data_IF_526453011344
#
_entry.id   IF_526453011344
#
_cell.length_a   1.000
_cell.length_b   1.000
_cell.length_c   1.000
_cell.angle_alpha   90.00
_cell.angle_beta   90.00
_cell.angle_gamma   90.00
#
_symmetry.space_group_name_H-M   'P 1'
#
loop_
_entity.id
_entity.type
_entity.pdbx_description
1 polymer ?
#
# COMPACT_ATOMS: atom_id res chain seq x y z
N UNK A 1 34.23 30.44 -12.13
CA UNK A 1 33.21 29.81 -12.01
C UNK A 1 33.64 29.35 -10.53
N UNK A 2 32.16 28.96 -9.90
CA UNK A 2 32.60 28.44 -8.25
C UNK A 2 32.53 26.97 -8.60
N UNK A 3 33.57 26.72 -7.78
CA UNK A 3 33.70 24.80 -8.28
C UNK A 3 32.42 24.18 -7.30
N UNK A 4 31.92 23.57 -8.06
CA UNK A 4 30.49 22.64 -7.44
C UNK A 4 31.10 21.87 -6.70
N UNK A 5 30.66 22.13 -5.15
CA UNK A 5 31.53 21.15 -4.34
C UNK A 5 30.40 19.98 -3.95
N UNK A 6 28.98 19.80 -4.19
CA UNK A 6 28.58 18.87 -3.54
C UNK A 6 28.85 17.64 -3.84
N UNK A 7 28.73 17.21 -5.11
CA UNK A 7 29.33 16.00 -5.22
C UNK A 7 30.55 15.61 -4.33
N UNK A 8 31.83 16.24 -4.04
CA UNK A 8 32.63 16.21 -3.04
C UNK A 8 31.96 15.63 -2.16
N UNK A 9 31.44 16.54 -0.81
CA UNK A 9 30.77 16.63 0.31
C UNK A 9 29.71 15.33 0.26
N UNK A 10 29.04 14.86 -0.80
CA UNK A 10 28.38 13.93 -0.97
C UNK A 10 28.71 12.21 -0.99
N UNK A 11 30.37 12.49 -1.35
CA UNK A 11 31.26 11.33 -1.46
C UNK A 11 31.92 11.13 -0.05
N UNK A 12 32.29 12.66 0.55
CA UNK A 12 32.99 12.32 2.27
C UNK A 12 31.67 11.57 2.51
N UNK A 13 30.52 12.02 3.16
CA UNK A 13 29.36 12.42 4.44
C UNK A 13 29.23 10.61 3.97
N UNK A 14 28.80 9.88 2.71
CA UNK A 14 28.66 8.65 2.62
C UNK A 14 30.25 7.90 2.97
N UNK A 15 31.22 7.84 2.29
CA UNK A 15 32.77 7.24 3.31
C UNK A 15 32.45 7.12 4.67
N UNK A 16 32.05 8.32 5.44
CA UNK A 16 32.15 8.38 6.83
C UNK A 16 31.23 7.69 7.29
N UNK A 17 30.15 7.64 6.60
CA UNK A 17 28.93 7.20 6.92
C UNK A 17 28.74 5.27 6.75
N UNK A 18 29.42 4.96 5.77
CA UNK A 18 29.67 3.44 5.31
C UNK A 18 30.55 3.08 6.43
N UNK A 19 31.69 3.90 6.70
CA UNK A 19 32.96 3.53 7.51
C UNK A 19 32.36 2.90 9.09
N UNK A 20 31.28 3.92 9.16
CA UNK A 20 31.00 4.14 10.69
C UNK A 20 30.09 2.68 11.01
N UNK A 21 29.32 2.67 10.11
CA UNK A 21 28.68 1.39 9.85
C UNK A 21 28.88 0.01 9.94
N UNK A 22 30.50 0.10 9.24
CA UNK A 22 31.48 -1.14 9.17
C UNK A 22 32.06 -1.31 10.59
N UNK A 23 32.27 -0.26 10.89
CA UNK A 23 33.08 -0.22 12.77
C UNK A 23 32.25 -0.48 13.35
N UNK A 24 30.84 -0.20 13.60
CA UNK A 24 30.09 0.01 14.91
C UNK A 24 29.94 -1.43 15.65
N UNK A 25 30.16 -1.23 16.70
CA UNK A 25 29.58 -2.35 17.70
C UNK A 25 28.37 -2.83 17.75
N UNK A 26 27.57 -1.99 17.93
CA UNK A 26 26.26 -2.05 18.48
C UNK A 26 25.38 -2.25 17.07
N UNK A 27 25.53 -2.17 15.93
CA UNK A 27 25.74 -2.29 14.68
C UNK A 27 25.44 -3.61 14.04
N UNK A 28 26.73 -4.30 14.47
CA UNK A 28 27.37 -5.76 14.28
C UNK A 28 26.79 -6.70 15.13
N UNK A 29 26.73 -6.32 16.56
CA UNK A 29 25.59 -6.90 17.65
C UNK A 29 24.66 -7.39 17.22
N UNK A 30 23.65 -6.47 16.79
CA UNK A 30 22.22 -6.32 16.00
C UNK A 30 22.24 -7.32 14.64
N UNK A 31 23.25 -6.76 13.68
CA UNK A 31 23.14 -8.03 12.59
C UNK A 31 23.42 -9.28 13.07
N UNK A 32 24.37 -9.94 13.75
CA UNK A 32 24.83 -10.97 14.42
C UNK A 32 23.65 -12.00 15.12
N UNK A 33 22.32 -11.48 15.74
CA UNK A 33 21.00 -11.94 16.27
C UNK A 33 20.52 -12.74 14.90
N UNK A 34 20.41 -12.18 13.78
CA UNK A 34 19.98 -12.61 12.94
C UNK A 34 18.60 -13.22 12.95
N UNK A 35 17.90 -14.29 12.62
CA UNK A 35 16.63 -14.71 13.08
C UNK A 35 16.30 -14.61 14.58
N UNK A 36 16.53 -14.19 14.99
CA UNK A 36 16.57 -13.98 16.50
C UNK A 36 16.27 -12.04 17.23
N UNK A 37 16.84 -11.49 16.04
CA UNK A 37 16.26 -9.80 16.16
C UNK A 37 14.78 -9.92 16.39
N UNK A 38 14.73 -8.84 17.07
CA UNK A 38 13.17 -8.16 16.97
C UNK A 38 12.90 -6.59 16.46
N UNK A 39 12.08 -6.40 16.89
CA UNK A 39 11.62 -5.16 16.69
C UNK A 39 11.97 -3.75 17.54
N UNK A 40 12.32 -4.23 18.49
CA UNK A 40 13.32 -3.54 19.48
C UNK A 40 14.81 -3.42 19.37
N UNK A 41 15.01 -4.27 18.59
CA UNK A 41 16.60 -4.38 17.92
C UNK A 41 16.54 -3.43 17.02
N UNK A 42 15.52 -3.57 15.80
CA UNK A 42 15.22 -2.64 14.89
C UNK A 42 15.40 -1.37 15.65
N UNK A 43 14.86 -1.03 16.59
CA UNK A 43 14.32 0.55 16.79
C UNK A 43 15.83 0.83 17.26
N UNK A 44 16.71 -0.37 18.06
CA UNK A 44 18.29 0.37 18.58
C UNK A 44 19.18 0.55 17.40
N UNK A 45 18.98 -0.27 15.96
CA UNK A 45 20.03 -0.36 15.37
C UNK A 45 19.53 1.10 14.38
N UNK A 46 18.22 1.46 14.33
CA UNK A 46 17.63 2.50 13.63
C UNK A 46 17.89 3.96 13.68
N UNK A 47 18.56 3.84 15.29
CA UNK A 47 18.81 5.03 16.24
C UNK A 47 20.17 5.09 16.15
N UNK A 48 21.15 4.21 15.93
CA UNK A 48 22.81 4.01 15.75
C UNK A 48 22.54 4.28 14.44
N UNK A 49 22.06 4.28 13.51
CA UNK A 49 22.12 4.59 11.79
C UNK A 49 21.77 5.76 12.20
N UNK A 50 21.04 6.50 12.53
CA UNK A 50 20.72 8.01 12.44
C UNK A 50 21.65 8.81 12.92
N UNK A 51 22.38 8.27 14.24
CA UNK A 51 23.46 8.88 15.00
C UNK A 51 24.92 9.08 14.33
N UNK A 52 25.01 7.68 13.61
CA UNK A 52 26.10 7.74 12.56
C UNK A 52 25.72 8.87 11.40
N UNK A 53 24.67 8.60 10.53
CA UNK A 53 24.49 9.57 9.80
C UNK A 53 24.55 11.17 9.79
N UNK A 54 24.08 11.01 10.77
CA UNK A 54 24.14 12.76 11.67
C UNK A 54 25.85 13.10 12.21
N UNK A 55 26.19 12.12 12.53
CA UNK A 55 27.41 12.50 13.04
C UNK A 55 28.05 12.62 11.50
N UNK A 56 28.21 12.09 10.31
CA UNK A 56 28.78 11.79 8.98
C UNK A 56 28.67 13.27 8.56
N UNK A 57 27.78 13.86 9.19
CA UNK A 57 26.80 15.10 8.51
C UNK A 57 27.62 16.37 9.27
N UNK A 58 27.88 16.14 10.66
CA UNK A 58 28.44 16.91 11.72
C UNK A 58 29.81 16.89 11.07
N UNK A 59 30.64 16.07 11.34
CA UNK A 59 31.90 15.97 10.38
C UNK A 59 32.39 17.03 9.19
N UNK A 60 31.39 17.09 8.23
CA UNK A 60 31.80 17.16 6.79
C UNK A 60 30.82 18.51 6.48
N UNK A 61 29.64 19.08 7.28
CA UNK A 61 29.11 20.47 6.60
C UNK A 61 29.01 21.12 7.85
N UNK A 62 29.16 22.47 7.86
CA UNK A 62 29.69 23.91 8.78
C UNK A 62 29.69 25.29 7.77
N UNK A 63 29.29 25.95 8.30
CA UNK A 63 29.64 27.48 7.77
C UNK A 63 30.78 28.12 7.32
N UNK A 64 32.19 27.28 7.39
CA UNK A 64 33.17 27.43 7.21
C UNK A 64 33.19 26.83 5.48
N UNK A 65 32.75 25.33 5.42
CA UNK A 65 32.86 24.54 4.16
C UNK A 65 31.94 25.09 3.14
N UNK A 66 31.00 25.54 3.44
CA UNK A 66 29.74 26.12 2.95
C UNK A 66 29.89 27.50 2.27
N UNK A 67 29.27 27.50 0.22
CA UNK A 67 29.59 28.69 -0.14
C UNK A 67 28.96 30.10 1.00
N UNK A 68 29.22 31.23 1.42
CA UNK A 68 29.00 32.14 2.13
C UNK A 68 28.14 31.70 3.35
N UNK A 69 28.35 30.22 3.90
CA UNK A 69 28.33 30.03 5.05
C UNK A 69 26.85 29.16 5.05
N UNK A 70 26.45 29.06 3.85
CA UNK A 70 25.20 28.49 3.50
C UNK A 70 24.79 27.40 2.87
N UNK A 71 24.14 26.42 3.36
CA UNK A 71 23.33 25.27 3.12
C UNK A 71 22.63 25.18 1.21
N UNK A 72 22.81 26.08 0.55
CA UNK A 72 21.95 26.26 -0.72
C UNK A 72 21.35 25.17 -1.24
N UNK A 73 20.19 25.47 -1.87
CA UNK A 73 18.90 24.63 -1.97
C UNK A 73 19.47 23.10 -2.66
N UNK A 74 20.28 23.82 -4.12
CA UNK A 74 21.07 23.09 -4.82
C UNK A 74 22.30 21.71 -4.41
N UNK A 75 22.68 22.00 -3.38
CA UNK A 75 23.26 21.61 -2.59
C UNK A 75 22.71 20.81 -1.93
N UNK A 76 22.09 21.41 -1.13
CA UNK A 76 21.11 20.44 -0.05
C UNK A 76 20.39 19.45 -0.38
N UNK A 77 19.82 19.60 -1.59
CA UNK A 77 18.71 18.72 -2.72
C UNK A 77 19.53 17.04 -3.15
N UNK A 78 20.90 17.76 -3.17
CA UNK A 78 22.00 16.44 -4.04
C UNK A 78 22.65 15.71 -3.05
N UNK A 79 22.66 16.13 -1.61
CA UNK A 79 23.64 15.69 -0.34
C UNK A 79 22.19 14.55 0.40
N UNK A 80 21.18 15.36 0.64
CA UNK A 80 20.36 14.73 1.95
C UNK A 80 19.08 13.61 1.47
N UNK A 81 18.59 13.96 0.24
CA UNK A 81 17.46 12.74 -0.11
C UNK A 81 18.60 11.23 -0.21
N UNK A 82 19.38 11.85 -1.04
CA UNK A 82 21.00 10.20 -1.09
C UNK A 82 21.25 9.39 -0.04
N UNK A 83 21.64 10.63 1.27
CA UNK A 83 22.32 10.02 2.29
C UNK A 83 20.91 9.54 2.88
N UNK A 84 19.97 9.54 2.92
CA UNK A 84 18.90 9.74 3.31
C UNK A 84 17.99 8.23 3.08
N UNK A 85 18.54 8.10 1.51
CA UNK A 85 17.82 6.39 0.94
C UNK A 85 19.01 5.79 1.49
N UNK A 86 20.30 6.14 1.26
CA UNK A 86 21.02 5.14 1.97
C UNK A 86 20.71 4.60 3.49
N UNK A 87 20.58 5.45 4.21
CA UNK A 87 19.99 4.99 5.93
C UNK A 87 18.62 4.13 5.69
N UNK A 88 17.82 4.75 4.73
CA UNK A 88 16.13 3.78 4.89
C UNK A 88 16.43 2.96 4.48
N UNK A 89 17.36 2.51 3.01
CA UNK A 89 17.90 1.16 2.55
C UNK A 89 18.33 0.27 3.57
N UNK A 90 19.51 0.71 4.49
CA UNK A 90 19.91 -0.02 5.67
C UNK A 90 18.64 -0.54 6.76
N UNK A 91 17.94 0.47 6.81
CA UNK A 91 17.53 0.18 8.37
C UNK A 91 15.73 -0.79 7.78
N UNK A 92 15.40 -0.60 6.46
CA UNK A 92 14.36 -1.09 5.74
C UNK A 92 14.70 -3.06 5.14
N UNK A 93 15.66 -2.42 5.16
CA UNK A 93 16.52 -3.69 4.93
C UNK A 93 16.83 -4.91 5.93
N UNK A 94 16.97 -4.33 7.58
CA UNK A 94 16.59 -5.13 8.51
C UNK A 94 15.45 -5.56 8.92
N UNK A 95 14.55 -4.61 9.37
CA UNK A 95 12.86 -4.66 9.66
C UNK A 95 12.60 -5.98 8.39
N UNK A 96 12.47 -5.96 6.71
CA UNK A 96 12.30 -6.91 6.30
C UNK A 96 12.82 -8.34 6.63
N UNK A 97 13.54 -8.39 6.82
CA UNK A 97 14.55 -9.49 7.67
C UNK A 97 13.89 -9.77 9.11
N UNK A 98 13.48 -8.69 10.20
CA UNK A 98 12.91 -9.21 11.02
C UNK A 98 11.26 -9.57 10.83
N UNK A 99 10.87 -8.89 10.09
CA UNK A 99 9.39 -8.96 9.78
C UNK A 99 9.12 -10.63 8.80
N UNK A 100 10.18 -11.09 8.05
CA UNK A 100 10.25 -12.72 7.53
C UNK A 100 10.46 -13.90 9.19
N UNK A 101 11.33 -13.19 9.61
CA UNK A 101 11.65 -13.88 10.83
C UNK A 101 10.27 -14.53 11.82
N UNK A 102 9.60 -13.52 12.34
CA UNK A 102 8.79 -13.11 12.58
C UNK A 102 7.62 -14.08 12.08
N UNK A 103 7.17 -14.16 10.55
CA UNK A 103 6.53 -14.73 9.59
C UNK A 103 6.55 -16.11 9.56
N UNK A 104 7.64 -15.99 9.43
CA UNK A 104 8.26 -17.97 9.20
C UNK A 104 8.12 -18.30 10.94
N UNK A 105 8.29 -17.94 12.39
CA UNK A 105 8.20 -18.27 13.55
C UNK A 105 6.77 -18.58 13.80
N UNK A 106 6.10 -17.43 13.22
CA UNK A 106 4.50 -17.69 13.18
C UNK A 106 3.74 -18.57 12.76
N UNK A 107 3.99 -19.26 11.65
CA UNK A 107 3.98 -20.06 10.65
C UNK A 107 3.10 -19.09 8.94
N UNK A 108 3.24 -17.71 9.24
CA UNK A 108 2.90 -16.91 8.23
C UNK A 108 3.29 -17.23 6.91
N UNK A 109 2.30 -17.39 6.29
CA UNK A 109 2.68 -17.34 4.67
C UNK A 109 2.36 -16.54 3.84
N UNK A 110 2.90 -15.31 4.26
CA UNK A 110 2.77 -13.59 3.90
C UNK A 110 3.94 -13.32 3.38
N UNK A 111 3.94 -12.79 2.56
CA UNK A 111 5.45 -12.01 2.13
C UNK A 111 5.29 -10.67 2.72
N UNK A 112 7.03 -10.25 3.39
CA UNK A 112 6.67 -8.94 4.34
C UNK A 112 6.50 -7.46 3.05
N UNK A 113 6.05 -6.62 3.36
CA UNK A 113 6.36 -5.26 2.94
C UNK A 113 6.83 -4.45 3.36
N UNK A 114 7.90 -3.67 2.37
CA UNK A 114 8.39 -3.08 2.96
C UNK A 114 7.85 -1.22 2.84
N UNK A 115 8.54 -0.27 4.01
CA UNK A 115 7.39 0.57 3.69
C UNK A 115 7.88 1.59 2.82
N UNK A 116 7.05 2.61 2.37
CA UNK A 116 7.81 3.47 1.50
C UNK A 116 8.59 4.59 1.91
N UNK A 117 9.53 5.15 0.89
CA UNK A 117 10.49 6.46 1.74
C UNK A 117 9.51 7.40 1.20
N UNK A 118 9.95 7.94 2.73
CA UNK A 118 8.99 9.27 3.10
C UNK A 118 9.89 10.50 2.63
N UNK A 119 9.39 10.78 1.29
CA UNK A 119 10.01 11.89 0.54
C UNK A 119 9.55 13.14 0.93
N UNK A 120 8.50 13.34 1.60
CA UNK A 120 8.08 14.44 1.92
C UNK A 120 8.77 15.22 3.15
N UNK A 121 9.26 14.54 4.05
CA UNK A 121 9.68 14.51 5.19
C UNK A 121 11.18 14.75 4.95
N UNK A 122 11.80 14.41 3.99
CA UNK A 122 13.18 14.47 2.79
C UNK A 122 13.13 15.41 2.67
N UNK A 123 12.27 16.17 2.23
CA UNK A 123 11.62 17.44 1.21
C UNK A 123 11.54 19.10 2.94
N UNK A 124 11.18 18.16 3.32
CA UNK A 124 11.05 19.19 4.54
C UNK A 124 12.55 19.57 5.06
N UNK A 125 13.26 18.97 5.40
CA UNK A 125 14.69 18.23 6.04
C UNK A 125 15.33 19.50 4.77
N UNK A 126 15.81 19.40 3.44
CA UNK A 126 16.15 20.23 2.77
C UNK A 126 15.49 21.58 2.55
N UNK A 127 14.25 21.83 2.64
CA UNK A 127 13.53 23.09 2.95
C UNK A 127 13.80 23.81 3.81
N UNK A 128 14.42 23.01 5.28
CA UNK A 128 14.41 23.76 6.58
C UNK A 128 16.00 24.06 6.62
N UNK A 129 16.84 23.31 6.05
CA UNK A 129 18.28 23.63 6.17
C UNK A 129 18.76 24.88 5.19
N UNK A 130 18.04 24.84 4.12
CA UNK A 130 18.48 26.12 2.87
C UNK A 130 17.69 27.01 2.69
N UNK A 131 16.70 26.94 3.79
CA UNK A 131 16.26 28.23 4.34
C UNK A 131 16.54 29.41 5.07
N UNK A 132 17.89 29.02 5.56
CA UNK A 132 18.49 30.05 7.09
C UNK A 132 19.68 30.65 6.22
N UNK A 133 19.99 31.47 6.57
CA UNK A 133 21.13 32.77 6.84
C UNK A 133 22.24 32.17 7.00
N UNK A 134 22.43 31.12 7.91
CA UNK A 134 23.54 30.56 8.17
C UNK A 134 23.50 29.49 8.45
N UNK A 135 24.19 27.84 8.22
CA UNK A 135 23.90 26.88 8.16
C UNK A 135 23.81 26.59 9.85
N UNK A 136 25.14 26.86 10.68
CA UNK A 136 25.51 26.31 11.78
C UNK A 136 24.26 26.41 13.42
N UNK A 137 23.03 27.68 11.90
CA UNK A 137 21.85 28.08 13.01
C UNK A 137 20.70 26.93 12.96
N UNK A 138 20.38 25.82 11.84
CA UNK A 138 19.90 25.15 11.55
C UNK A 138 20.84 23.60 11.64
N UNK A 139 21.72 23.51 11.63
CA UNK A 139 22.88 22.42 11.63
C UNK A 139 21.86 21.02 12.30
N UNK A 140 21.16 21.50 13.63
CA UNK A 140 20.49 20.92 14.62
C UNK A 140 19.45 20.01 13.61
N UNK A 141 19.42 20.32 13.00
CA UNK A 141 18.00 19.70 11.41
C UNK A 141 18.80 18.17 11.58
N UNK A 142 20.20 18.70 10.57
CA UNK A 142 20.90 17.34 10.43
C UNK A 142 21.24 16.26 11.68
N UNK A 143 20.62 16.63 12.50
CA UNK A 143 20.90 16.13 13.97
C UNK A 143 19.91 15.16 14.74
N UNK A 144 19.18 15.35 15.47
CA UNK A 144 17.77 14.43 16.37
C UNK A 144 17.01 14.53 15.29
N UNK A 145 16.45 15.22 14.22
CA UNK A 145 15.56 14.61 13.41
C UNK A 145 15.44 13.86 12.21
N UNK A 146 17.44 13.59 12.07
CA UNK A 146 17.48 12.52 10.91
C UNK A 146 17.67 11.34 12.09
N UNK A 147 17.65 11.36 13.24
CA UNK A 147 17.13 10.31 14.10
C UNK A 147 15.80 9.64 14.21
N UNK A 148 15.24 10.87 14.54
CA UNK A 148 13.61 10.65 14.16
C UNK A 148 12.66 9.86 13.43
N UNK A 149 14.02 10.45 11.79
CA UNK A 149 13.57 10.03 10.63
C UNK A 149 13.89 8.34 10.70
N UNK A 150 15.32 8.29 11.03
CA UNK A 150 15.58 6.79 11.25
C UNK A 150 14.50 5.49 12.03
N UNK A 151 14.44 5.96 12.39
CA UNK A 151 13.45 5.36 13.91
C UNK A 151 11.76 5.20 13.05
N UNK A 152 11.30 6.14 12.20
CA UNK A 152 9.93 6.36 11.64
C UNK A 152 10.19 5.05 10.51
N UNK A 153 11.32 4.93 9.93
CA UNK A 153 11.27 3.57 8.90
C UNK A 153 10.85 2.37 9.77
N UNK A 154 11.46 2.20 11.00
CA UNK A 154 10.59 0.61 11.79
C UNK A 154 9.27 0.56 11.93
N UNK A 155 8.43 2.01 12.53
CA UNK A 155 7.38 2.03 12.91
C UNK A 155 6.81 2.43 11.43
N UNK A 156 7.12 2.78 10.24
CA UNK A 156 6.68 2.48 9.02
C UNK A 156 6.30 1.10 8.28
N UNK A 157 7.47 0.55 8.98
CA UNK A 157 7.39 -1.05 8.41
C UNK A 157 6.49 -1.79 9.45
N UNK A 158 5.95 -1.56 10.63
CA UNK A 158 5.25 -2.66 11.62
C UNK A 158 3.97 -1.97 11.02
N UNK A 159 3.75 -0.57 10.58
CA UNK A 159 2.47 0.09 10.43
C UNK A 159 2.06 -0.98 9.38
N UNK A 160 3.06 -0.92 8.25
CA UNK A 160 2.66 -1.93 6.71
C UNK A 160 2.04 -2.86 7.02
N UNK A 161 2.85 -3.69 8.03
CA UNK A 161 2.68 -5.16 7.78
C UNK A 161 1.99 -5.82 8.45
N UNK A 162 1.61 -4.65 9.34
CA UNK A 162 0.16 -4.81 10.20
C UNK A 162 -1.12 -4.41 9.48
N UNK A 163 -1.07 -4.12 8.54
CA UNK A 163 -2.13 -3.11 7.35
C UNK A 163 -2.14 -4.21 7.07
N UNK A 164 -1.30 -4.94 6.36
CA UNK A 164 -1.18 -6.04 5.16
C UNK A 164 -1.89 -6.93 5.87
N UNK A 165 -0.97 -7.78 6.98
CA UNK A 165 -1.75 -8.65 7.85
C UNK A 165 -3.40 -9.00 7.99
N UNK A 166 -3.53 -7.40 8.48
CA UNK A 166 -5.17 -6.85 8.85
C UNK A 166 -6.09 -7.29 7.91
N UNK A 167 -5.85 -6.66 6.76
CA UNK A 167 -6.39 -7.07 5.10
C UNK A 167 -6.33 -8.24 4.78
N UNK A 168 -5.39 -9.60 4.96
CA UNK A 168 -5.52 -10.72 5.06
C UNK A 168 -6.10 -11.56 5.81
N UNK A 169 -6.75 -11.11 6.61
CA UNK A 169 -7.47 -11.74 7.66
C UNK A 169 -6.68 -11.82 9.22
N UNK A 170 -5.54 -11.44 9.30
CA UNK A 170 -4.90 -11.51 10.60
C UNK A 170 -5.46 -11.02 11.86
N UNK A 171 -4.56 -10.76 12.91
CA UNK A 171 -5.11 -9.96 13.78
C UNK A 171 -3.93 -9.50 14.86
N UNK A 172 -2.97 -8.99 13.88
CA UNK A 172 -1.53 -8.86 14.75
C UNK A 172 -1.79 -7.70 15.91
N UNK A 173 -1.18 -8.18 16.77
CA UNK A 173 -0.76 -6.76 17.91
C UNK A 173 0.14 -5.83 17.74
N UNK A 174 -0.02 -4.42 18.22
CA UNK A 174 0.98 -3.81 18.12
C UNK A 174 1.45 -3.16 19.58
N UNK A 175 2.54 -3.40 19.93
CA UNK A 175 2.85 -3.23 21.43
C UNK A 175 3.77 -1.85 21.26
N UNK A 176 3.50 -0.82 22.25
CA UNK A 176 4.02 0.32 22.54
C UNK A 176 4.70 0.52 23.83
N UNK A 177 5.91 0.17 24.09
CA UNK A 177 6.84 0.37 25.49
C UNK A 177 7.27 1.50 25.54
N UNK A 178 7.36 2.14 26.33
CA UNK A 178 7.94 3.45 26.40
C UNK A 178 9.45 3.23 27.44
N UNK A 179 10.13 4.12 27.26
CA UNK A 179 12.15 4.27 27.38
C UNK A 179 11.69 4.67 29.02
N UNK A 180 12.84 4.64 29.36
CA UNK A 180 13.05 5.60 30.95
C UNK A 180 13.14 6.64 30.81
N UNK A 181 12.59 8.03 31.63
CA UNK A 181 12.34 9.11 31.34
C UNK A 181 11.34 9.24 30.40
N UNK A 182 9.95 8.73 29.88
CA UNK A 182 9.35 8.98 28.91
C UNK A 182 8.35 10.60 29.28
N UNK A 183 7.91 11.21 28.49
CA UNK A 183 7.31 12.20 28.57
C UNK A 183 5.47 11.73 28.63
N UNK A 184 4.80 12.68 29.22
CA UNK A 184 3.26 11.97 29.60
C UNK A 184 2.91 11.58 28.31
N UNK A 185 3.20 12.14 27.39
CA UNK A 185 2.12 12.15 26.06
C UNK A 185 2.52 10.62 25.30
N UNK A 186 4.25 10.54 25.66
CA UNK A 186 4.47 8.80 25.60
C UNK A 186 3.70 7.75 26.68
N UNK A 187 3.52 8.10 27.31
CA UNK A 187 2.96 6.94 28.43
C UNK A 187 1.40 7.18 28.46
N UNK A 188 0.33 7.89 27.73
CA UNK A 188 -0.32 8.14 27.41
C UNK A 188 -0.58 6.95 26.14
N UNK A 189 -0.08 7.22 25.08
CA UNK A 189 -0.09 6.19 23.81
C UNK A 189 0.80 4.63 24.23
N UNK A 190 1.53 4.18 25.14
CA UNK A 190 1.53 2.64 25.66
C UNK A 190 0.97 1.75 25.92
N UNK A 191 0.98 0.94 25.71
CA UNK A 191 -0.08 -0.08 25.85
C UNK A 191 -0.19 -1.18 24.68
N UNK A 192 -0.59 -2.17 24.47
CA UNK A 192 -1.01 -3.40 23.62
C UNK A 192 -2.20 -2.85 23.22
N UNK A 193 -2.64 -3.01 21.63
CA UNK A 193 -3.27 -2.43 20.20
C UNK A 193 -3.54 -3.62 19.57
N UNK A 194 -4.82 -4.10 19.91
CA UNK A 194 -4.87 -5.26 18.50
C UNK A 194 -5.45 -4.62 17.16
N UNK A 195 -4.79 -5.09 15.99
CA UNK A 195 -5.44 -4.72 14.65
C UNK A 195 -6.70 -5.17 14.46
N UNK A 196 -7.55 -3.88 13.75
CA UNK A 196 -7.52 -2.75 13.36
C UNK A 196 -7.45 -1.79 14.18
N UNK A 197 -8.08 -1.81 15.43
CA UNK A 197 -8.14 -0.84 16.49
C UNK A 197 -6.89 -0.02 17.02
N UNK A 198 -5.99 -0.12 16.16
CA UNK A 198 -4.86 0.57 16.61
C UNK A 198 -4.55 2.38 16.20
N UNK A 199 -4.64 3.15 17.52
CA UNK A 199 -4.59 4.30 17.57
C UNK A 199 -3.78 4.73 16.20
N UNK A 200 -3.46 5.52 15.37
CA UNK A 200 -2.53 6.42 14.39
C UNK A 200 -1.23 6.83 15.32
N UNK A 201 -1.79 7.66 16.56
CA UNK A 201 -0.13 8.13 17.58
C UNK A 201 0.59 6.90 18.32
N UNK A 202 -0.24 5.82 18.04
CA UNK A 202 1.35 4.98 18.56
C UNK A 202 2.00 4.47 17.67
N UNK A 203 2.01 4.95 16.27
CA UNK A 203 3.52 5.06 15.89
C UNK A 203 4.24 6.35 14.97
N UNK A 204 3.46 7.90 16.24
CA UNK A 204 3.97 8.99 16.32
C UNK A 204 5.45 8.91 17.03
N UNK A 205 6.13 9.78 17.04
CA UNK A 205 7.43 10.44 17.73
C UNK A 205 7.59 11.41 17.95
N UNK A 206 8.09 12.16 19.02
CA UNK A 206 8.13 13.43 19.08
C UNK A 206 9.67 13.80 19.40
N UNK A 207 10.60 15.14 19.51
CA UNK A 207 11.62 14.89 19.66
C UNK A 207 12.20 13.80 20.56
N UNK A 208 13.40 13.17 20.33
CA UNK A 208 14.49 12.18 21.09
C UNK A 208 13.33 11.39 21.65
N UNK A 209 12.55 10.99 20.95
CA UNK A 209 12.02 10.04 21.89
C UNK A 209 12.58 8.95 21.47
N UNK A 210 12.74 7.76 22.49
CA UNK A 210 13.28 6.48 22.17
C UNK A 210 12.59 5.19 22.80
N UNK A 211 10.86 5.44 22.63
CA UNK A 211 10.06 4.38 22.86
C UNK A 211 10.45 3.79 21.76
N UNK A 212 10.30 2.17 21.92
CA UNK A 212 10.07 1.16 21.09
C UNK A 212 8.39 0.58 20.20
N UNK A 213 7.98 0.88 19.26
CA UNK A 213 6.86 -0.29 18.53
C UNK A 213 7.28 -1.76 18.48
N UNK A 214 6.46 -2.71 19.15
CA UNK A 214 6.94 -4.04 18.49
C UNK A 214 5.47 -4.40 17.93
N UNK A 215 5.87 -5.14 16.96
CA UNK A 215 4.75 -6.33 16.15
C UNK A 215 4.85 -7.32 17.07
N UNK A 216 3.42 -7.96 17.25
CA UNK A 216 3.50 -9.37 17.69
C UNK A 216 2.12 -9.75 16.59
N UNK A 217 2.32 -11.16 15.97
CA UNK A 217 1.43 -12.01 15.10
C UNK A 217 0.41 -12.75 15.85
N UNK A 218 0.39 -12.39 16.81
CA UNK A 218 -0.29 -13.52 17.93
C UNK A 218 -0.53 -14.78 17.34
N UNK A 219 0.63 -15.49 17.15
CA UNK A 219 0.86 -17.34 16.96
C UNK A 219 -0.32 -17.63 17.71
N UNK A 220 -1.50 -17.37 18.19
CA UNK A 220 -2.49 -18.11 18.79
C UNK A 220 -2.43 -19.84 17.88
N UNK A 221 -2.35 -21.02 18.04
CA UNK A 221 -2.31 -22.30 17.58
C UNK A 221 -2.97 -22.32 16.65
N UNK A 222 -2.24 -21.70 15.59
CA UNK A 222 -3.03 -21.37 13.91
C UNK A 222 -2.31 -23.01 13.64
N UNK A 223 -3.15 -23.76 13.11
CA UNK A 223 -2.76 -25.22 12.53
C UNK A 223 -1.90 -24.56 11.07
N UNK A 224 -0.60 -24.89 11.32
CA UNK A 224 -0.14 -24.94 9.95
C UNK A 224 -1.03 -25.72 9.17
N UNK A 225 -1.11 -25.65 8.10
CA UNK A 225 -1.99 -26.26 7.08
C UNK A 225 -0.88 -27.10 6.31
N UNK A 226 0.30 -26.41 6.46
CA UNK A 226 1.37 -27.41 5.54
C UNK A 226 1.62 -28.37 5.90
N UNK A 227 1.96 -28.65 7.36
CA UNK A 227 2.74 -29.32 8.12
C UNK A 227 1.91 -30.18 9.08
N UNK A 228 0.70 -29.99 8.76
CA UNK A 228 -0.61 -30.72 9.39
C UNK A 228 -0.43 -32.48 9.00
N UNK A 229 0.20 -32.90 9.94
CA UNK A 229 0.29 -34.90 9.44
C UNK A 229 -1.52 -35.19 9.90
N UNK A 230 -2.08 -35.55 8.67
CA UNK A 230 -3.50 -35.86 9.42
C UNK A 230 -2.99 -37.40 9.65
N UNK A 231 -3.54 -37.71 11.09
CA UNK A 231 -3.74 -39.14 11.53
C UNK A 231 -4.99 -39.75 10.81
N UNK A 232 -3.97 -40.63 10.47
CA UNK A 232 -4.54 -41.92 9.95
C UNK A 232 -6.33 -42.15 9.96
N UNK A 233 -6.86 -41.66 9.04
CA UNK A 233 -8.52 -41.16 8.99
C UNK A 233 -9.34 -42.31 9.03
N UNK A 234 -9.87 -42.71 10.21
CA UNK A 234 -10.99 -43.76 10.36
C UNK A 234 -11.64 -43.88 9.06
N UNK A 235 -12.40 -43.09 8.04
CA UNK A 235 -12.72 -43.25 7.17
C UNK A 235 -12.18 -42.78 6.09
N UNK A 236 -10.98 -43.46 5.60
CA UNK A 236 -9.89 -43.93 4.29
C UNK A 236 -11.38 -43.85 3.07
N UNK A 237 -12.20 -45.01 3.67
CA UNK A 237 -12.87 -46.29 2.61
C UNK A 237 -13.90 -45.18 1.78
N UNK A 238 -14.37 -43.86 2.95
CA UNK A 238 -15.41 -43.25 2.25
C UNK A 238 -14.62 -42.07 1.48
N UNK A 239 -13.26 -41.91 1.73
CA UNK A 239 -12.57 -41.05 1.20
C UNK A 239 -12.04 -41.45 -0.88
N UNK A 240 -11.95 -42.47 -0.57
CA UNK A 240 -11.46 -43.81 -1.13
C UNK A 240 -12.72 -43.77 -2.54
N UNK A 241 -14.07 -44.06 -2.45
CA UNK A 241 -15.14 -43.99 -2.76
C UNK A 241 -15.37 -42.54 -2.87
N UNK A 242 -15.14 -41.16 -2.49
CA UNK A 242 -15.31 -40.11 -2.94
C UNK A 242 -14.46 -39.72 -4.01
N UNK A 243 -13.48 -40.27 -4.39
CA UNK A 243 -12.26 -39.70 -5.27
C UNK A 243 -12.50 -40.57 -6.74
N UNK A 244 -13.36 -41.47 -6.43
CA UNK A 244 -13.80 -42.49 -7.36
C UNK A 244 -15.21 -41.52 -7.95
N UNK A 245 -15.64 -40.65 -7.08
CA UNK A 245 -17.01 -40.10 -7.76
C UNK A 245 -16.80 -39.15 -9.16
N UNK A 246 -16.52 -39.98 -10.17
CA UNK A 246 -16.54 -39.19 -11.68
C UNK A 246 -15.95 -37.42 -11.62
N UNK A 247 -14.88 -37.16 -11.97
CA UNK A 247 -15.10 -35.63 -12.57
C UNK A 247 -15.91 -35.38 -13.37
N UNK A 248 -16.56 -35.80 -13.99
CA UNK A 248 -18.21 -35.31 -14.26
C UNK A 248 -19.34 -34.81 -13.95
N UNK A 249 -19.34 -35.44 -12.82
CA UNK A 249 -20.13 -34.68 -11.82
C UNK A 249 -19.79 -33.39 -11.25
N UNK A 250 -18.99 -33.22 -10.55
CA UNK A 250 -18.25 -32.00 -10.19
C UNK A 250 -18.00 -31.20 -10.65
N UNK A 251 -17.59 -31.45 -12.40
CA UNK A 251 -17.56 -30.17 -13.35
C UNK A 251 -18.94 -29.71 -13.44
N UNK A 252 -19.87 -30.69 -13.93
CA UNK A 252 -20.82 -30.04 -13.52
C UNK A 252 -21.75 -29.19 -12.57
N UNK A 253 -21.30 -29.85 -11.61
CA UNK A 253 -21.79 -28.94 -10.48
C UNK A 253 -20.67 -27.56 -9.74
N UNK A 254 -20.09 -27.61 -10.29
CA UNK A 254 -19.17 -26.42 -10.67
C UNK A 254 -19.50 -25.51 -11.58
N UNK A 255 -19.82 -25.67 -12.83
CA UNK A 255 -20.15 -25.05 -13.74
C UNK A 255 -21.47 -24.62 -13.36
N UNK A 256 -22.54 -25.44 -12.72
CA UNK A 256 -23.67 -24.88 -12.63
C UNK A 256 -23.64 -24.15 -10.99
N UNK A 257 -23.12 -24.26 -10.03
CA UNK A 257 -22.48 -22.89 -9.27
C UNK A 257 -21.96 -21.92 -9.85
N UNK A 258 -20.95 -22.26 -10.48
CA UNK A 258 -20.52 -20.92 -10.99
C UNK A 258 -21.20 -19.93 -12.06
N UNK A 259 -22.26 -20.61 -12.78
CA UNK A 259 -23.41 -20.22 -13.60
C UNK A 259 -24.44 -19.38 -12.76
N UNK A 260 -25.13 -20.10 -11.27
CA UNK A 260 -25.49 -19.94 -10.70
C UNK A 260 -25.08 -18.08 -9.49
N UNK A 261 -24.23 -18.33 -9.33
CA UNK A 261 -22.95 -17.09 -8.72
C UNK A 261 -23.01 -16.24 -10.52
N UNK A 262 -22.32 -16.65 -11.40
CA UNK A 262 -22.35 -14.78 -12.17
C UNK A 262 -24.11 -14.87 -12.72
N UNK A 263 -25.20 -15.53 -12.23
CA UNK A 263 -26.22 -14.77 -12.26
C UNK A 263 -26.53 -13.73 -10.93
N UNK A 264 -26.52 -14.04 -9.82
CA UNK A 264 -26.19 -13.57 -8.56
C UNK A 264 -25.37 -12.79 -8.58
N UNK A 265 -24.31 -12.97 -8.85
CA UNK A 265 -23.16 -11.60 -8.68
C UNK A 265 -22.46 -11.29 -9.96
N UNK A 266 -22.92 -11.30 -11.22
CA UNK A 266 -22.92 -10.59 -12.37
C UNK A 266 -22.31 -9.85 -12.44
N UNK A 267 -20.95 -9.37 -13.30
CA UNK A 267 -20.22 -7.84 -13.60
C UNK A 267 -21.23 -6.82 -13.85
N UNK A 268 -22.10 -7.12 -14.68
CA UNK A 268 -23.58 -6.18 -14.73
C UNK A 268 -24.16 -5.49 -13.15
N UNK A 269 -24.67 -6.51 -12.57
CA UNK A 269 -25.79 -5.90 -11.74
C UNK A 269 -24.54 -5.51 -10.43
N UNK A 270 -23.01 -5.45 -10.39
CA UNK A 270 -22.14 -4.87 -9.63
C UNK A 270 -22.30 -3.63 -9.80
N UNK A 271 -22.36 -3.20 -11.64
CA UNK A 271 -22.39 -1.72 -12.60
C UNK A 271 -23.17 -1.04 -12.28
N UNK A 272 -24.10 -1.92 -12.16
CA UNK A 272 -26.12 -1.24 -11.46
C UNK A 272 -25.75 -1.03 -10.01
N UNK A 273 -25.18 -1.93 -9.77
CA UNK A 273 -25.20 -0.99 -7.84
C UNK A 273 -24.56 -0.38 -7.89
N UNK A 274 -23.15 0.13 -8.41
CA UNK A 274 -22.06 0.80 -7.49
C UNK A 274 -21.95 1.29 -9.00
N UNK A 275 -22.72 2.79 -9.45
CA UNK A 275 -22.74 3.16 -11.32
C UNK A 275 -21.05 3.93 -10.78
N UNK A 276 -20.34 3.90 -9.45
CA UNK A 276 -19.42 5.09 -10.18
C UNK A 276 -18.35 3.73 -10.50
N UNK A 277 -18.31 2.64 -10.87
CA UNK A 277 -17.82 1.77 -11.31
C UNK A 277 -17.46 2.36 -13.12
N UNK A 278 -18.34 2.81 -13.10
CA UNK A 278 -18.03 2.89 -14.36
C UNK A 278 -17.30 3.92 -15.19
N UNK A 279 -16.71 4.84 -14.39
CA UNK A 279 -15.71 6.08 -14.20
C UNK A 279 -14.53 5.16 -14.74
N UNK A 280 -14.12 4.10 -14.43
CA UNK A 280 -13.10 3.82 -14.54
C UNK A 280 -12.60 2.63 -15.90
N UNK A 281 -13.93 3.00 -16.59
CA UNK A 281 -13.68 2.04 -18.22
C UNK A 281 -13.96 3.23 -19.09
N UNK A 282 -12.97 2.99 -20.06
CA UNK A 282 -13.55 3.78 -21.34
C UNK A 282 -14.93 2.93 -21.97
N UNK A 283 -16.01 2.97 -23.11
CA UNK A 283 -16.99 2.66 -23.61
C UNK A 283 -16.35 1.21 -24.04
N UNK A 284 -15.32 1.29 -24.82
CA UNK A 284 -14.08 0.57 -25.38
C UNK A 284 -14.12 -0.61 -24.11
N UNK A 285 -13.00 -0.18 -23.31
CA UNK A 285 -13.13 -0.93 -21.99
C UNK A 285 -14.24 -1.84 -21.54
N UNK A 286 -14.96 -1.25 -20.99
CA UNK A 286 -16.26 -1.78 -20.78
C UNK A 286 -17.19 -2.25 -21.32
N UNK A 287 -17.13 -2.63 -23.02
CA UNK A 287 -17.38 -3.73 -23.81
C UNK A 287 -16.19 -4.68 -23.91
N UNK A 288 -15.15 -4.58 -24.01
CA UNK A 288 -14.24 -5.89 -23.44
C UNK A 288 -14.32 -6.24 -22.34
N UNK A 289 -14.59 -6.14 -20.91
CA UNK A 289 -14.38 -6.17 -19.65
C UNK A 289 -16.25 -6.91 -19.76
N UNK A 290 -16.70 -6.68 -20.37
CA UNK A 290 -18.09 -7.33 -20.48
C UNK A 290 -18.35 -8.55 -21.10
N UNK A 291 -17.26 -8.63 -22.54
CA UNK A 291 -17.02 -10.00 -23.16
C UNK A 291 -16.13 -10.73 -22.50
N UNK A 292 -15.31 -10.30 -21.97
CA UNK A 292 -14.60 -11.52 -20.95
C UNK A 292 -15.09 -11.48 -19.55
N UNK A 293 -16.12 -11.24 -19.12
CA UNK A 293 -17.10 -11.69 -18.07
C UNK A 293 -17.86 -12.59 -18.93
N UNK A 294 -18.23 -13.28 -20.09
CA UNK A 294 -18.71 -14.29 -20.86
C UNK A 294 -20.33 -13.58 -21.12
N UNK A 295 -20.41 -12.54 -21.39
CA UNK A 295 -21.39 -11.66 -21.58
C UNK A 295 -21.34 -11.68 -23.64
N UNK A 296 -22.42 -12.12 -24.33
CA UNK A 296 -22.50 -11.09 -25.36
C UNK A 296 -22.73 -10.06 -25.77
N UNK A 297 -22.08 -9.57 -26.15
CA UNK A 297 -21.92 -7.77 -26.58
C UNK A 297 -23.25 -8.08 -27.94
N UNK A 298 -24.17 -7.30 -27.87
CA UNK A 298 -24.65 -7.03 -30.05
C UNK A 298 -24.99 -5.46 -29.82
N UNK A 299 -24.98 -4.99 -31.07
CA UNK A 299 -25.30 -3.29 -31.13
C UNK A 299 -26.73 -3.33 -30.71
N UNK A 300 -26.90 -2.37 -30.83
CA UNK A 300 -28.28 -1.44 -29.94
C UNK A 300 -28.90 -2.21 -31.23
N UNK A 301 -30.13 -1.95 -30.24
CA UNK A 301 -31.50 -2.97 -30.60
C UNK A 301 -32.78 -2.13 -31.65
N UNK A 302 -32.30 -0.65 -30.93
CA UNK A 302 -33.46 0.32 -31.59
C UNK A 302 -32.87 1.76 -31.47
N UNK A 303 -33.36 2.63 -32.52
CA UNK A 303 -33.17 3.78 -32.26
C UNK A 303 -32.01 4.32 -33.58
N UNK A 304 -31.06 5.28 -33.92
CA UNK A 304 -30.96 5.57 -34.97
C UNK A 304 -29.67 4.72 -35.25
N UNK A 305 -29.05 4.61 -34.85
CA UNK A 305 -28.20 3.28 -34.46
C UNK A 305 -28.42 1.80 -34.48
N UNK A 306 -29.38 1.64 -34.50
CA UNK A 306 -29.66 0.41 -34.37
C UNK A 306 -29.07 -0.87 -35.70
N UNK A 307 -28.29 -1.69 -35.13
CA UNK A 307 -27.87 -2.69 -35.65
C UNK A 307 -26.26 -2.01 -35.69
N UNK A 308 -25.76 -0.90 -35.82
CA UNK A 308 -24.48 -0.39 -36.10
C UNK A 308 -23.39 -0.99 -34.96
N UNK A 309 -22.15 -1.50 -35.62
CA UNK A 309 -21.16 -1.71 -34.77
C UNK A 309 -20.74 -1.14 -34.02
N UNK A 310 -20.29 -1.21 -33.10
CA UNK A 310 -19.25 -0.14 -31.92
C UNK A 310 -18.27 -0.24 -32.28
N UNK A 311 -17.78 -0.43 -33.36
CA UNK A 311 -16.27 -0.03 -34.67
C UNK A 311 -16.70 1.24 -35.39
N UNK A 312 -17.70 0.51 -35.74
CA UNK A 312 -18.63 1.85 -37.15
C UNK A 312 -19.11 2.92 -35.89
N UNK A 313 -18.88 3.16 -34.66
CA UNK A 313 -19.68 4.27 -33.86
C UNK A 313 -20.97 4.16 -33.18
N UNK A 314 -21.62 2.81 -33.87
CA UNK A 314 -22.37 2.63 -32.92
C UNK A 314 -22.36 1.96 -31.21
N UNK A 315 -23.41 2.15 -30.88
CA UNK A 315 -23.78 1.45 -29.26
C UNK A 315 -23.89 0.03 -29.07
N UNK A 316 -23.96 -0.42 -28.25
CA UNK A 316 -23.94 -2.04 -27.77
C UNK A 316 -24.99 -2.37 -26.61
N UNK A 317 -25.50 -3.23 -26.44
CA UNK A 317 -25.87 -3.83 -25.85
C UNK A 317 -25.54 -5.16 -24.94
N UNK A 318 -26.14 -5.52 -24.04
CA UNK A 318 -25.64 -6.95 -23.16
C UNK A 318 -27.50 -7.07 -22.16
N UNK A 319 -27.72 -8.26 -22.49
CA UNK A 319 -28.81 -9.01 -21.23
C UNK A 319 -28.45 -9.61 -20.40
N UNK A 320 -28.59 -9.08 -19.29
CA UNK A 320 -28.55 -9.68 -17.84
C UNK A 320 -29.89 -10.15 -17.08
N UNK A 321 -29.93 -11.37 -16.59
CA UNK A 321 -31.14 -11.60 -15.62
C UNK A 321 -32.29 -11.20 -16.13
N UNK A 322 -32.94 -12.33 -16.79
CA UNK A 322 -34.40 -11.91 -16.97
C UNK A 322 -34.32 -11.11 -18.48
N UNK A 323 -35.17 -10.21 -18.06
CA UNK A 323 -35.99 -9.11 -19.06
C UNK A 323 -34.98 -7.54 -19.09
N UNK A 324 -33.74 -8.04 -18.43
CA UNK A 324 -32.78 -6.93 -18.13
C UNK A 324 -31.68 -6.63 -19.35
N UNK A 325 -31.29 -4.88 -19.83
CA UNK A 325 -30.77 -5.43 -20.63
C UNK A 325 -29.64 -3.86 -20.02
N UNK A 326 -28.79 -4.27 -20.15
CA UNK A 326 -27.28 -2.76 -20.01
C UNK A 326 -26.90 -2.48 -21.24
N UNK A 327 -26.85 -1.22 -21.72
CA UNK A 327 -26.37 -0.97 -22.98
C UNK A 327 -25.62 0.86 -22.98
N UNK A 328 -24.80 0.79 -23.85
CA UNK A 328 -23.91 2.14 -23.99
C UNK A 328 -24.93 2.64 -25.11
N UNK A 329 -24.69 4.08 -24.98
CA UNK A 329 -25.01 5.09 -26.37
C UNK A 329 -24.05 6.28 -26.18
N UNK A 330 -23.66 5.90 -27.54
CA UNK A 330 -22.95 6.94 -28.16
C UNK A 330 -22.98 8.48 -28.24
N UNK A 331 -22.44 9.51 -28.41
CA UNK A 331 -22.62 10.92 -28.43
C UNK A 331 -24.01 10.91 -29.59
N UNK A 332 -23.28 10.52 -30.90
CA UNK A 332 -24.04 10.61 -31.99
C UNK A 332 -25.21 9.96 -32.57
N UNK A 333 -26.45 9.76 -32.32
CA UNK A 333 -26.93 9.16 -31.94
C UNK A 333 -27.90 9.19 -30.74
N UNK A 334 -27.84 9.96 -29.22
CA UNK A 334 -28.46 9.89 -28.19
C UNK A 334 -29.42 11.12 -28.58
N UNK A 335 -30.47 11.03 -27.50
CA UNK A 335 -31.77 12.35 -28.00
C UNK A 335 -30.70 13.58 -27.33
N UNK A 336 -29.63 13.56 -26.68
CA UNK A 336 -29.06 15.02 -26.64
C UNK A 336 -27.60 15.31 -26.68
N UNK A 337 -26.78 14.33 -27.34
CA UNK A 337 -25.43 14.79 -27.66
C UNK A 337 -24.21 14.25 -26.74
N UNK A 338 -24.94 13.63 -25.67
CA UNK A 338 -24.18 13.35 -24.38
C UNK A 338 -23.74 11.31 -24.18
N UNK A 339 -23.26 11.08 -24.74
CA UNK A 339 -22.67 9.66 -24.42
C UNK A 339 -23.19 9.43 -22.76
N UNK A 340 -23.75 8.08 -22.83
CA UNK A 340 -24.77 7.29 -21.66
C UNK A 340 -24.68 5.90 -21.49
N UNK A 341 -24.62 5.40 -20.23
CA UNK A 341 -25.28 4.19 -19.95
C UNK A 341 -26.64 3.99 -19.65
N UNK A 342 -27.24 2.80 -20.20
CA UNK A 342 -28.52 2.98 -19.59
C UNK A 342 -29.14 1.45 -18.88
N UNK A 343 -29.34 1.39 -18.23
CA UNK A 343 -29.94 0.06 -17.50
C UNK A 343 -31.84 -0.18 -17.90
N UNK A 344 -32.09 -1.02 -18.06
CA UNK A 344 -33.29 -1.27 -17.77
C UNK A 344 -34.02 -2.82 -17.70
N UNK A 345 -34.73 -2.84 -16.83
CA UNK A 345 -35.62 -4.25 -16.38
C UNK A 345 -36.79 -4.13 -16.40
N UNK A 346 -37.41 -5.04 -17.89
CA UNK A 346 -38.76 -5.23 -18.05
C UNK A 346 -39.57 -3.72 -18.37
N UNK A 347 -40.37 -3.40 -18.00
CA UNK A 347 -41.16 -2.07 -18.55
C UNK A 347 -41.13 -1.36 -17.28
N UNK A 348 -40.53 -1.54 -16.52
CA UNK A 348 -40.61 -0.92 -14.69
C UNK A 348 -39.66 -0.09 -14.26
N UNK A 349 -38.50 -0.42 -14.92
CA UNK A 349 -37.12 0.83 -14.32
C UNK A 349 -36.30 1.22 -15.51
N UNK A 350 -36.22 2.22 -15.63
CA UNK A 350 -34.88 2.70 -16.67
C UNK A 350 -34.04 3.60 -15.98
N UNK A 351 -32.70 3.52 -15.82
CA UNK A 351 -32.10 4.14 -15.26
C UNK A 351 -30.93 4.72 -16.12
N UNK A 352 -30.42 5.83 -16.56
CA UNK A 352 -29.25 6.50 -17.01
C UNK A 352 -28.41 6.76 -16.06
N UNK A 353 -27.12 6.64 -17.02
CA UNK A 353 -26.17 7.13 -15.91
C UNK A 353 -24.89 7.76 -17.31
N UNK A 354 -24.10 8.89 -17.05
CA UNK A 354 -23.11 9.39 -17.42
C UNK A 354 -22.08 8.87 -17.39
N UNK A 355 -20.57 9.08 -18.13
CA UNK A 355 -19.82 8.54 -17.64
C UNK A 355 -18.74 8.54 -16.67
N UNK A 356 -19.26 9.06 -15.69
CA UNK A 356 -18.67 8.98 -14.09
C UNK A 356 -19.85 8.18 -13.52
N UNK A 357 -21.41 7.90 -13.87
CA UNK A 357 -21.61 6.96 -13.14
C UNK A 357 -22.85 7.66 -12.10
N UNK A 358 -22.76 9.20 -12.12
CA UNK A 358 -23.73 9.78 -11.78
C UNK A 358 -25.33 9.20 -12.35
N UNK A 359 -26.41 9.28 -12.03
CA UNK A 359 -27.93 9.14 -12.74
C UNK A 359 -28.00 10.67 -13.02
N UNK A 360 -28.52 10.54 -14.49
CA UNK A 360 -28.84 11.46 -15.03
C UNK A 360 -30.56 11.25 -15.98
N UNK A 361 -31.29 12.59 -15.70
CA UNK A 361 -32.21 12.00 -16.28
C UNK A 361 -32.65 12.08 -18.23
N UNK A 362 -33.82 12.59 -18.52
CA UNK A 362 -33.49 11.94 -20.03
C UNK A 362 -32.98 13.16 -20.71
N UNK A 363 -32.63 14.41 -20.20
CA UNK A 363 -31.70 16.04 -20.98
C UNK A 363 -30.33 15.82 -20.64
N UNK A 364 -30.20 14.46 -19.84
CA UNK A 364 -28.83 14.35 -19.44
C UNK A 364 -28.22 14.87 -18.12
N UNK A 365 -29.43 15.87 -17.28
CA UNK A 365 -28.84 16.70 -16.24
C UNK A 365 -28.75 15.61 -14.84
N UNK A 366 -27.63 15.84 -14.49
CA UNK A 366 -27.61 15.27 -12.86
C UNK A 366 -29.02 14.94 -12.21
N UNK A 367 -29.48 13.80 -11.83
CA UNK A 367 -30.86 13.93 -10.69
C UNK A 367 -29.95 13.21 -9.22
N UNK A 368 -28.93 12.72 -9.54
CA UNK A 368 -28.23 11.67 -8.50
C UNK A 368 -26.55 11.52 -8.53
N UNK A 369 -26.20 12.16 -7.74
CA UNK A 369 -24.52 11.81 -7.36
C UNK A 369 -24.45 10.38 -6.32
N UNK A 370 -23.73 9.61 -7.44
CA UNK A 370 -23.77 7.86 -6.81
C UNK A 370 -22.32 7.43 -6.08
#
# INVERSE_FOLDING_TARGET
>A
MMEDIAPGLLKKIRDDFEKAVKEDKIMKEIADLGQSATYADANRFAIRAGELLAQAYKNNLSSNVLPDGRMYYNIAKRIIPDTLKENYDLISGMTELIQQALNEQAGIGLKTIRPELNTDRIEGIVNKVSAAELYDDVAWVLGEPVINFSQSIVDDSIRENAEFHGKSGLRPQIIRKIAGGCCEWCAAVAGTYDYPDVPKDVYRRHERCRCTVEYDPKSGKRQNIWTKEWKANKNSDKIEKRKQIAPAQSKLKKQALEKKLNEEIGFINQLVKHPKMLQAYTPKGLKQALENAGYEVKPLGRGNLKGVSFEEGGGYRVSYGGDGYFQYHPEEGSHHNIPYYKTSRGNVMTRRYNMNGDEVDGDGKVVKRT
#
